data_IF_956573779581
#
_entry.id   IF_956573779581
#
_cell.length_a   1.000
_cell.length_b   1.000
_cell.length_c   1.000
_cell.angle_alpha   90.00
_cell.angle_beta   90.00
_cell.angle_gamma   90.00
#
_symmetry.space_group_name_H-M   'P 1'
#
loop_
_entity.id
_entity.type
_entity.pdbx_description
1 polymer ?
#
# COMPACT_ATOMS: atom_id res chain seq x y z
N UNK A 1 -1.80 8.25 16.33
CA UNK A 1 -1.49 7.36 15.51
C UNK A 1 -2.23 7.03 14.20
N UNK A 2 -1.94 7.19 13.17
CA UNK A 2 -2.63 6.67 11.64
C UNK A 2 -2.09 5.33 11.82
N UNK A 3 -3.02 4.81 11.19
CA UNK A 3 -2.80 3.00 11.19
C UNK A 3 -2.04 2.38 12.24
N UNK A 4 -2.71 2.33 13.53
CA UNK A 4 -2.54 1.63 14.45
C UNK A 4 -2.34 0.17 14.06
N UNK A 5 -1.51 -0.42 14.42
CA UNK A 5 -0.89 -1.94 14.37
C UNK A 5 -0.64 -2.57 13.22
N UNK A 6 -1.67 -1.85 11.96
CA UNK A 6 -0.85 -2.25 10.54
C UNK A 6 0.37 -1.98 10.25
N UNK A 7 1.05 -0.50 10.68
CA UNK A 7 2.12 -0.09 10.28
C UNK A 7 3.14 -1.25 10.52
N UNK A 8 3.29 -1.52 12.07
CA UNK A 8 4.43 -1.90 12.35
C UNK A 8 3.94 -3.55 11.94
N UNK A 9 3.10 -4.48 11.67
CA UNK A 9 2.59 -5.48 11.11
C UNK A 9 3.09 -5.83 9.68
N UNK A 10 2.97 -4.90 9.04
CA UNK A 10 3.76 -4.89 7.49
C UNK A 10 5.16 -4.54 7.15
N UNK A 11 5.53 -3.36 8.34
CA UNK A 11 7.13 -3.32 8.42
C UNK A 11 7.51 -4.40 8.77
N UNK A 12 7.25 -5.74 9.65
CA UNK A 12 7.99 -6.84 10.32
C UNK A 12 7.77 -8.13 9.18
N UNK A 13 6.68 -7.73 8.60
CA UNK A 13 6.58 -8.89 7.31
C UNK A 13 7.49 -8.38 6.07
N UNK A 14 7.75 -7.38 5.94
CA UNK A 14 8.32 -6.94 4.99
C UNK A 14 10.07 -6.86 5.24
N UNK A 15 10.41 -6.58 6.72
CA UNK A 15 11.64 -7.26 7.04
C UNK A 15 11.68 -8.63 6.80
N UNK A 16 10.93 -9.75 6.95
CA UNK A 16 10.87 -11.08 6.70
C UNK A 16 11.81 -10.92 5.08
N UNK A 17 10.55 -10.17 4.35
CA UNK A 17 10.58 -10.58 3.18
C UNK A 17 12.14 -10.56 2.59
N UNK A 18 12.40 -9.17 3.06
CA UNK A 18 13.59 -9.19 2.34
C UNK A 18 14.87 -9.32 3.06
N UNK A 19 15.18 -10.01 4.27
CA UNK A 19 15.39 -11.44 4.85
C UNK A 19 16.08 -12.38 4.07
N UNK A 20 14.63 -13.02 3.71
CA UNK A 20 14.79 -14.12 2.91
C UNK A 20 15.38 -14.26 1.18
N UNK A 21 14.93 -12.40 0.72
CA UNK A 21 15.77 -12.23 -0.62
C UNK A 21 17.13 -12.26 -0.31
N UNK A 22 17.42 -11.79 0.46
CA UNK A 22 18.88 -11.56 0.88
C UNK A 22 19.82 -13.17 1.19
N UNK A 23 18.56 -14.05 1.74
CA UNK A 23 19.63 -15.31 1.94
C UNK A 23 19.44 -16.00 0.83
N UNK A 24 17.91 -16.24 -0.25
CA UNK A 24 18.28 -16.33 -1.32
C UNK A 24 19.30 -15.70 -2.73
N UNK A 25 20.00 -14.51 -2.11
CA UNK A 25 20.60 -13.49 -3.12
C UNK A 25 19.62 -13.45 -4.57
N UNK A 26 18.25 -13.06 -4.42
CA UNK A 26 17.28 -12.74 -5.31
C UNK A 26 16.70 -11.35 -5.01
N UNK A 27 16.17 -10.78 -6.20
CA UNK A 27 15.70 -9.67 -6.08
C UNK A 27 14.41 -9.45 -5.15
N UNK A 28 14.19 -8.64 -4.40
CA UNK A 28 12.99 -8.72 -3.29
C UNK A 28 11.66 -8.38 -3.89
N UNK A 29 11.83 -7.44 -5.04
CA UNK A 29 10.48 -7.48 -5.54
C UNK A 29 10.05 -8.92 -6.55
N UNK A 30 11.28 -9.72 -6.76
CA UNK A 30 10.68 -10.93 -7.43
C UNK A 30 10.21 -12.24 -6.32
N UNK A 31 10.79 -12.20 -4.77
CA UNK A 31 10.32 -12.54 -3.34
C UNK A 31 8.76 -12.18 -3.62
N UNK A 32 8.50 -10.80 -3.53
CA UNK A 32 7.21 -10.19 -3.43
C UNK A 32 6.21 -10.76 -4.28
N UNK A 33 6.13 -10.46 -5.03
CA UNK A 33 5.77 -10.98 -6.50
C UNK A 33 4.81 -12.34 -6.77
N UNK A 34 6.31 -12.98 -6.46
CA UNK A 34 5.82 -14.63 -6.49
C UNK A 34 4.98 -15.21 -5.41
N UNK A 35 4.86 -14.10 -3.86
CA UNK A 35 3.77 -14.56 -2.98
C UNK A 35 2.46 -14.09 -2.75
N UNK A 36 2.76 -12.72 -3.60
CA UNK A 36 1.43 -12.07 -4.13
C UNK A 36 0.25 -12.96 -4.34
N UNK A 37 -0.72 -13.05 -3.66
CA UNK A 37 -2.16 -13.90 -3.59
C UNK A 37 -2.10 -13.60 -4.95
N UNK A 38 -3.06 -14.41 -5.92
CA UNK A 38 -3.94 -14.36 -6.56
C UNK A 38 -5.44 -13.93 -6.21
N UNK A 39 -6.16 -13.62 -6.85
CA UNK A 39 -7.72 -13.47 -6.33
C UNK A 39 -8.22 -14.35 -5.67
N UNK A 40 -8.16 -15.65 -6.51
CA UNK A 40 -8.25 -16.77 -6.19
C UNK A 40 -8.05 -17.38 -4.85
N UNK A 41 -6.41 -16.88 -4.58
CA UNK A 41 -6.39 -17.46 -3.33
C UNK A 41 -6.25 -16.90 -2.16
N UNK A 42 -6.76 -15.00 -2.69
CA UNK A 42 -6.91 -14.44 -1.45
C UNK A 42 -8.19 -14.78 -1.32
N UNK A 43 -9.64 -14.79 -2.10
CA UNK A 43 -10.84 -14.78 -2.18
C UNK A 43 -10.81 -16.58 -0.87
N UNK A 44 -10.07 -17.70 -1.03
CA UNK A 44 -9.89 -19.03 -0.32
C UNK A 44 -9.08 -18.73 1.06
N UNK A 45 -8.27 -18.05 0.97
CA UNK A 45 -7.80 -17.71 2.74
C UNK A 45 -8.40 -17.09 3.44
N UNK A 46 -8.65 -16.19 2.65
CA UNK A 46 -9.05 -14.22 3.28
C UNK A 46 -10.22 -13.96 2.61
N UNK A 47 -11.26 -14.65 2.74
CA UNK A 47 -12.66 -14.54 1.94
C UNK A 47 -13.55 -13.07 2.57
N UNK A 48 -13.44 -12.82 3.84
CA UNK A 48 -13.89 -11.22 4.72
C UNK A 48 -12.98 -10.37 3.78
N UNK A 49 -11.70 -10.47 3.80
CA UNK A 49 -11.04 -9.26 2.38
C UNK A 49 -10.40 -9.19 1.11
N UNK A 50 -11.11 -10.28 1.11
CA UNK A 50 -11.10 -10.39 -0.63
C UNK A 50 -11.55 -9.43 -1.52
N UNK A 51 -13.27 -9.05 -1.11
CA UNK A 51 -13.55 -8.22 -1.38
C UNK A 51 -14.38 -8.53 -3.00
N UNK A 52 -14.12 -7.41 -4.20
CA UNK A 52 -14.63 -8.03 -5.51
C UNK A 52 -13.12 -8.19 -6.02
N UNK A 53 -13.73 -8.95 -7.04
CA UNK A 53 -12.47 -9.37 -8.17
C UNK A 53 -11.70 -8.03 -8.73
N UNK A 54 -12.66 -7.64 -9.47
CA UNK A 54 -12.31 -5.98 -9.84
C UNK A 54 -11.72 -5.01 -9.11
N UNK A 55 -11.85 -4.69 -7.37
CA UNK A 55 -11.09 -4.42 -6.60
C UNK A 55 -9.71 -4.67 -6.03
N UNK A 56 -9.67 -5.99 -6.43
CA UNK A 56 -8.17 -6.15 -6.06
C UNK A 56 -6.77 -6.09 -6.80
N UNK A 57 -6.36 -4.76 -6.97
CA UNK A 57 -5.39 -3.96 -8.16
C UNK A 57 -4.11 -4.64 -7.40
N UNK A 58 -3.81 -5.18 -6.43
CA UNK A 58 -2.25 -4.76 -6.10
C UNK A 58 -1.23 -4.85 -7.31
N UNK A 59 -1.46 -5.99 -8.20
CA UNK A 59 -0.74 -6.95 -9.34
C UNK A 59 -0.29 -5.60 -9.90
N UNK A 60 -1.53 -4.82 -10.91
CA UNK A 60 -1.66 -3.84 -11.43
C UNK A 60 -0.92 -2.59 -10.99
N UNK A 61 -1.55 -1.86 -9.70
CA UNK A 61 -0.72 -0.89 -8.94
C UNK A 61 0.76 -0.96 -9.07
N UNK A 62 1.10 -2.50 -8.52
CA UNK A 62 2.50 -2.39 -8.14
C UNK A 62 3.81 -2.66 -9.57
N UNK A 63 3.12 -3.08 -10.49
CA UNK A 63 3.64 -3.21 -12.14
C UNK A 63 3.80 -1.73 -12.49
N UNK A 64 2.70 -1.12 -12.67
CA UNK A 64 2.37 0.15 -12.70
C UNK A 64 3.31 1.12 -12.29
N UNK A 65 3.32 1.46 -10.79
CA UNK A 65 4.43 1.74 -10.16
C UNK A 65 5.78 1.34 -10.75
N UNK A 66 6.35 0.32 -11.05
CA UNK A 66 7.43 -0.03 -11.23
C UNK A 66 7.94 0.18 -12.67
N UNK A 67 6.37 0.71 -13.49
CA UNK A 67 6.93 0.93 -14.70
C UNK A 67 7.31 2.58 -14.60
N UNK A 68 6.12 3.23 -14.15
CA UNK A 68 5.73 4.60 -14.05
C UNK A 68 7.35 5.80 -13.25
N UNK A 69 8.05 4.63 -12.19
CA UNK A 69 9.16 5.41 -11.23
C UNK A 69 10.46 4.66 -12.06
N UNK A 70 10.70 4.16 -13.53
CA UNK A 70 11.58 3.54 -14.30
C UNK A 70 12.27 3.14 -13.39
N UNK A 71 11.65 1.62 -12.59
CA UNK A 71 12.55 0.96 -11.40
C UNK A 71 13.78 0.45 -11.66
N UNK A 72 13.55 -0.29 -13.20
CA UNK A 72 14.37 -1.17 -13.48
C UNK A 72 15.48 -0.41 -14.12
N UNK A 73 15.64 0.66 -14.52
CA UNK A 73 16.43 1.50 -15.22
C UNK A 73 17.71 2.08 -14.15
N UNK A 74 16.61 2.46 -13.14
CA UNK A 74 17.29 3.28 -11.48
C UNK A 74 17.98 2.09 -10.90
N UNK A 75 17.15 0.88 -10.87
CA UNK A 75 18.37 -0.28 -10.17
C UNK A 75 19.46 -0.52 -10.65
N UNK A 76 19.55 -0.09 -12.16
CA UNK A 76 20.58 -0.66 -13.00
C UNK A 76 21.96 0.80 -12.55
N UNK A 77 21.18 1.60 -12.73
CA UNK A 77 21.97 3.49 -12.36
C UNK A 77 22.64 3.00 -10.85
N UNK A 78 22.06 2.28 -10.04
CA UNK A 78 22.12 2.19 -8.52
C UNK A 78 23.23 1.52 -9.17
N UNK A 79 23.29 -0.29 -9.25
CA UNK A 79 24.17 -0.92 -9.30
C UNK A 79 25.70 -0.44 -9.92
N UNK A 80 25.55 -0.10 -11.25
CA UNK A 80 27.04 1.27 -11.70
C UNK A 80 27.51 2.39 -10.66
N UNK A 81 26.28 3.05 -9.76
CA UNK A 81 27.14 3.77 -9.10
C UNK A 81 27.54 3.30 -8.03
N UNK A 82 27.03 2.35 -7.26
CA UNK A 82 27.42 1.59 -5.74
C UNK A 82 28.86 0.85 -6.43
N UNK A 83 28.95 0.56 -7.81
CA UNK A 83 30.38 -0.46 -8.32
C UNK A 83 31.62 0.67 -8.41
N UNK A 84 31.52 1.87 -8.52
CA UNK A 84 32.70 3.09 -8.80
C UNK A 84 32.58 3.70 -7.51
N UNK A 85 31.93 3.54 -6.01
CA UNK A 85 31.63 4.35 -5.12
C UNK A 85 32.32 3.74 -3.57
N UNK A 86 33.05 3.51 -3.12
CA UNK A 86 33.97 2.64 -2.18
C UNK A 86 32.54 3.08 -0.90
N UNK A 87 32.65 4.63 -0.72
CA UNK A 87 32.10 5.29 0.54
C UNK A 87 31.08 5.88 0.44
N UNK A 88 30.23 5.63 -0.31
CA UNK A 88 28.61 6.15 -1.04
C UNK A 88 27.75 5.36 -1.37
N UNK A 89 26.93 4.53 -0.98
CA UNK A 89 25.82 3.65 -1.82
C UNK A 89 24.61 4.55 -1.62
N UNK A 90 23.98 3.95 -2.72
CA UNK A 90 22.93 3.91 -3.06
C UNK A 90 21.60 3.12 -2.86
N UNK A 91 20.29 2.93 -2.66
CA UNK A 91 19.47 2.16 -2.55
C UNK A 91 18.28 2.42 -3.30
N UNK A 92 17.08 1.40 -3.45
CA UNK A 92 15.91 1.52 -3.87
C UNK A 92 14.95 0.37 -3.36
N UNK A 93 13.73 0.52 -3.32
CA UNK A 93 13.53 -0.43 -2.75
C UNK A 93 11.62 -0.12 -3.19
N UNK A 94 10.95 -1.03 -3.69
CA UNK A 94 9.20 -0.97 -3.88
C UNK A 94 8.56 -1.70 -3.31
N UNK A 95 7.82 -1.39 -2.05
CA UNK A 95 6.79 -1.90 -1.11
C UNK A 95 5.46 -2.17 -1.24
N UNK A 96 4.76 -3.24 -1.11
CA UNK A 96 3.68 -3.24 -1.25
C UNK A 96 2.43 -2.67 -0.11
N UNK A 97 1.45 -2.33 -0.95
CA UNK A 97 0.63 -2.75 0.44
C UNK A 97 -0.86 -2.63 0.39
N UNK A 98 -1.61 -3.47 1.28
CA UNK A 98 -2.84 -3.93 1.29
C UNK A 98 -3.20 -3.14 2.46
N UNK A 99 -4.43 -2.60 2.74
CA UNK A 99 -5.03 -1.63 3.52
C UNK A 99 -6.73 -2.36 4.16
N UNK A 100 -6.59 -2.88 4.77
CA UNK A 100 -8.43 -3.15 5.06
C UNK A 100 -9.18 -1.49 5.54
N UNK A 101 -10.30 -1.66 4.72
CA UNK A 101 -10.78 -0.48 5.56
C UNK A 101 -12.83 -1.23 5.67
N UNK A 102 -13.04 -0.95 7.38
CA UNK A 102 -14.42 -0.97 7.69
C UNK A 102 -15.12 -0.03 7.96
N UNK A 103 -15.93 0.37 6.64
CA UNK A 103 -16.67 1.73 7.09
C UNK A 103 -17.29 1.43 8.38
N UNK A 104 -17.36 2.20 9.37
CA UNK A 104 -18.34 2.70 10.17
C UNK A 104 -19.59 3.57 10.10
N UNK A 105 -21.26 2.83 9.93
CA UNK A 105 -22.14 4.11 9.66
C UNK A 105 -22.10 5.15 10.50
N UNK A 106 -22.85 6.32 10.40
CA UNK A 106 -22.15 7.71 10.78
C UNK A 106 -23.60 8.15 11.11
N UNK A 107 -24.60 9.03 11.72
CA UNK A 107 -25.43 9.71 11.80
C UNK A 107 -25.46 11.01 10.99
N UNK A 108 -26.05 11.55 9.77
CA UNK A 108 -26.00 13.19 9.96
C UNK A 108 -27.79 13.57 9.72
N UNK A 109 -27.36 14.98 10.13
CA UNK A 109 -28.77 15.87 10.24
C UNK A 109 -28.50 17.01 8.84
N UNK A 110 -29.61 17.13 8.60
CA UNK A 110 -29.98 18.52 7.07
C UNK A 110 -31.40 18.77 7.66
N UNK A 111 -30.70 20.21 7.91
CA UNK A 111 -31.82 21.14 7.82
C UNK A 111 -32.19 22.07 6.96
N UNK A 112 -33.39 22.29 6.49
CA UNK A 112 -33.71 23.18 5.78
C UNK A 112 -34.13 24.51 6.69
N UNK A 113 -33.73 25.92 6.28
CA UNK A 113 -33.90 27.18 6.83
C UNK A 113 -34.81 28.11 6.15
N UNK A 114 -35.46 28.64 6.93
CA UNK A 114 -36.75 29.58 6.40
C UNK A 114 -36.11 30.35 5.54
N UNK A 115 -35.19 31.03 5.01
CA UNK A 115 -34.32 31.78 3.73
C UNK A 115 -33.77 30.55 2.72
N UNK A 116 -34.12 29.31 2.70
CA UNK A 116 -33.93 28.47 1.71
C UNK A 116 -32.28 27.73 1.55
N UNK A 117 -31.59 28.54 2.92
CA UNK A 117 -30.30 27.71 3.34
C UNK A 117 -30.41 26.52 4.07
N UNK A 118 -29.67 25.63 3.41
CA UNK A 118 -29.31 24.03 3.95
C UNK A 118 -28.01 24.09 4.96
N UNK A 119 -28.83 23.38 6.52
CA UNK A 119 -27.30 23.08 7.58
C UNK A 119 -26.97 21.77 7.06
N UNK A 120 -25.89 21.06 7.32
CA UNK A 120 -25.82 20.08 7.08
C UNK A 120 -25.15 19.82 8.59
N UNK A 121 -25.12 18.57 9.36
CA UNK A 121 -23.98 17.99 10.23
C UNK A 121 -23.76 16.55 10.69
N UNK A 122 -22.63 16.05 10.78
CA UNK A 122 -22.09 14.89 10.32
C UNK A 122 -21.43 14.68 11.85
N UNK A 123 -21.48 13.93 12.06
CA UNK A 123 -20.59 12.74 13.63
C UNK A 123 -19.21 12.80 12.95
N UNK A 124 -18.45 13.10 12.40
CA UNK A 124 -17.31 12.96 12.21
C UNK A 124 -16.59 14.28 12.53
N UNK A 125 -15.28 14.18 12.95
CA UNK A 125 -14.48 15.87 13.49
C UNK A 125 -13.82 15.93 12.55
N UNK A 126 -13.97 17.19 11.69
CA UNK A 126 -12.64 17.81 10.44
C UNK A 126 -11.36 18.17 11.53
N UNK A 127 -10.03 17.62 11.30
CA UNK A 127 -8.91 17.27 11.47
C UNK A 127 -7.76 17.84 10.71
N UNK A 128 -8.19 18.12 9.64
CA UNK A 128 -7.62 18.63 8.57
C UNK A 128 -7.27 17.38 7.56
N UNK A 129 -8.31 16.65 7.19
CA UNK A 129 -8.87 15.91 6.65
C UNK A 129 -9.66 16.30 5.19
N UNK A 130 -10.34 17.45 5.14
CA UNK A 130 -11.30 17.93 4.31
C UNK A 130 -12.65 17.25 4.64
N UNK A 131 -13.00 16.42 5.53
CA UNK A 131 -14.66 15.88 5.73
C UNK A 131 -15.61 16.95 5.56
#
# INVERSE_FOLDING_TARGET
MRAPGDTQGSLITEAIIEHVASVLSIDANRVRKKNFHTYGSLALFFPKSAGEASAYTLHSIFDRLALTSSYLHCSDSIKQFNSCNKWRKRGISCVPLIFNIAPRPAPGRVSVLKDGSILVEVGGIEIGQGL
#
